data_IF_940799849785
#
_entry.id   IF_940799849785
#
_cell.length_a   1.000
_cell.length_b   1.000
_cell.length_c   1.000
_cell.angle_alpha   90.00
_cell.angle_beta   90.00
_cell.angle_gamma   90.00
#
_symmetry.space_group_name_H-M   'P 1'
#
loop_
_entity.id
_entity.type
_entity.pdbx_description
1 polymer ?
#
# COMPACT_ATOMS: atom_id res chain seq x y z
N UNK A 1 -7.04 -3.98 38.01
CA UNK A 1 -5.65 -3.79 36.90
C UNK A 1 -6.31 -2.74 36.29
N UNK A 2 -5.83 -2.15 35.83
CA UNK A 2 -6.04 -0.76 35.19
C UNK A 2 -5.33 -1.49 33.43
N UNK A 3 -6.55 -1.34 32.73
CA UNK A 3 -6.58 -1.18 31.54
C UNK A 3 -8.30 -1.05 31.01
N UNK A 4 -7.50 0.63 30.52
CA UNK A 4 -8.94 1.49 29.60
C UNK A 4 -8.03 2.82 29.12
N UNK A 5 -6.91 3.37 30.23
CA UNK A 5 -6.54 4.93 29.70
C UNK A 5 -5.66 4.79 28.02
N UNK A 6 -5.30 3.86 28.29
CA UNK A 6 -4.38 4.12 26.85
C UNK A 6 -4.81 3.63 25.52
N UNK A 7 -6.29 3.55 25.12
CA UNK A 7 -6.58 3.54 23.98
C UNK A 7 -7.75 4.38 23.21
N UNK A 8 -7.38 5.82 24.00
CA UNK A 8 -8.49 6.90 24.34
C UNK A 8 -7.57 7.93 22.97
N UNK A 9 -6.41 8.04 22.99
CA UNK A 9 -5.47 9.10 21.81
C UNK A 9 -4.87 8.15 20.88
N UNK A 10 -5.22 7.10 20.81
CA UNK A 10 -4.62 6.67 18.97
C UNK A 10 -6.25 6.62 18.28
N UNK A 11 -7.33 6.20 19.00
CA UNK A 11 -8.77 6.45 18.34
C UNK A 11 -9.20 7.61 18.01
N UNK A 12 -8.61 8.68 18.84
CA UNK A 12 -8.35 10.32 18.28
C UNK A 12 -7.68 10.51 17.18
N UNK A 13 -6.74 9.60 17.06
CA UNK A 13 -5.78 10.22 15.73
C UNK A 13 -6.18 9.46 14.65
N UNK A 14 -6.59 8.22 14.58
CA UNK A 14 -7.30 7.59 13.27
C UNK A 14 -8.53 8.53 13.30
N UNK A 15 -9.31 9.55 13.90
CA UNK A 15 -10.69 9.77 13.54
C UNK A 15 -9.72 11.55 12.93
N UNK A 16 -9.23 12.13 13.36
CA UNK A 16 -7.78 13.47 13.01
C UNK A 16 -7.66 13.16 11.21
N UNK A 17 -6.83 11.93 11.22
CA UNK A 17 -6.37 11.70 9.55
C UNK A 17 -7.02 11.10 9.22
N UNK A 18 -8.42 10.47 9.35
CA UNK A 18 -9.48 10.38 8.87
C UNK A 18 -10.21 11.58 8.12
N UNK A 19 -10.36 12.37 8.88
CA UNK A 19 -10.96 13.50 8.43
C UNK A 19 -10.64 14.61 7.75
N UNK A 20 -9.03 14.69 7.72
CA UNK A 20 -7.95 14.93 7.16
C UNK A 20 -8.08 14.48 5.64
N UNK A 21 -7.94 12.39 5.76
CA UNK A 21 -8.38 12.02 4.65
C UNK A 21 -9.58 12.62 3.11
N UNK A 22 -10.97 12.66 4.03
CA UNK A 22 -11.81 12.94 3.84
C UNK A 22 -11.78 14.02 3.29
N UNK A 23 -11.45 15.12 3.71
CA UNK A 23 -10.86 17.01 2.94
C UNK A 23 -10.11 16.57 1.79
N UNK A 24 -9.12 15.93 2.27
CA UNK A 24 -8.31 15.31 0.71
C UNK A 24 -8.93 14.90 -0.17
N UNK A 25 -9.48 13.93 -0.32
CA UNK A 25 -10.73 13.23 -1.05
C UNK A 25 -11.62 14.28 -2.15
N UNK A 26 -12.52 15.15 -1.31
CA UNK A 26 -13.61 15.93 -1.40
C UNK A 26 -12.27 17.34 -2.36
N UNK A 27 -10.87 17.65 -2.22
CA UNK A 27 -10.47 18.43 -2.63
C UNK A 27 -9.78 18.17 -3.88
N UNK A 28 -10.20 16.50 -4.36
CA UNK A 28 -9.23 15.68 -5.19
C UNK A 28 -10.40 15.67 -6.30
N UNK A 29 -11.63 15.44 -5.49
CA UNK A 29 -12.91 15.25 -7.06
C UNK A 29 -12.92 16.99 -7.54
N UNK A 30 -12.70 17.72 -6.27
CA UNK A 30 -13.08 19.23 -7.06
C UNK A 30 -11.90 19.16 -8.35
N UNK A 31 -10.70 19.43 -7.91
CA UNK A 31 -9.88 19.38 -9.37
C UNK A 31 -9.96 18.72 -10.06
N UNK A 32 -10.45 17.25 -10.00
CA UNK A 32 -11.23 16.37 -11.14
C UNK A 32 -11.98 17.22 -12.14
N UNK A 33 -13.23 17.68 -11.47
CA UNK A 33 -14.08 18.60 -12.42
C UNK A 33 -13.53 19.84 -12.89
N UNK A 34 -12.33 20.50 -12.12
CA UNK A 34 -11.66 21.65 -12.71
C UNK A 34 -10.80 21.15 -14.18
N UNK A 35 -9.98 19.84 -14.17
CA UNK A 35 -9.29 19.46 -15.51
C UNK A 35 -10.34 18.79 -16.02
N UNK A 36 -11.29 18.45 -16.06
CA UNK A 36 -12.17 18.19 -16.92
C UNK A 36 -12.71 19.56 -17.74
N UNK A 37 -13.13 20.44 -17.00
CA UNK A 37 -13.91 21.98 -17.33
C UNK A 37 -12.54 21.70 -18.38
N UNK A 38 -11.20 22.14 -18.28
CA UNK A 38 -10.30 22.53 -18.96
C UNK A 38 -10.01 21.59 -20.47
N UNK A 39 -10.11 19.93 -20.21
CA UNK A 39 -10.33 19.44 -21.31
C UNK A 39 -11.50 19.63 -22.40
N UNK A 40 -12.60 19.93 -22.07
CA UNK A 40 -13.43 19.90 -22.63
C UNK A 40 -13.79 21.10 -23.30
N UNK A 41 -13.27 22.59 -22.82
CA UNK A 41 -12.38 23.91 -23.42
C UNK A 41 -11.63 23.36 -24.43
N UNK A 42 -10.39 22.54 -24.54
CA UNK A 42 -9.65 22.17 -25.21
C UNK A 42 -10.15 21.06 -26.90
N UNK A 43 -11.61 20.22 -26.06
CA UNK A 43 -11.75 19.50 -27.36
C UNK A 43 -12.71 20.91 -27.90
N UNK A 44 -13.43 21.41 -27.58
CA UNK A 44 -14.07 22.69 -28.14
C UNK A 44 -13.38 23.58 -28.95
N UNK A 45 -12.26 23.81 -28.39
CA UNK A 45 -11.21 24.67 -29.56
C UNK A 45 -10.47 23.94 -30.83
N UNK A 46 -9.98 22.29 -30.60
CA UNK A 46 -9.51 21.32 -31.42
C UNK A 46 -11.06 21.56 -32.66
N UNK A 47 -12.55 20.97 -32.04
CA UNK A 47 -13.19 21.40 -33.29
C UNK A 47 -12.89 22.52 -34.29
N UNK A 48 -13.30 23.77 -33.48
CA UNK A 48 -13.20 25.12 -34.10
C UNK A 48 -11.91 25.16 -35.05
N UNK A 49 -10.40 24.16 -34.78
CA UNK A 49 -9.66 24.62 -35.37
C UNK A 49 -9.73 24.01 -36.50
N UNK A 50 -10.93 22.79 -37.01
CA UNK A 50 -10.95 21.72 -38.36
C UNK A 50 -11.74 23.43 -39.14
N UNK A 51 -11.98 23.96 -38.77
CA UNK A 51 -13.35 25.12 -39.07
C UNK A 51 -12.59 26.86 -39.55
N UNK A 52 -11.59 26.92 -39.07
CA UNK A 52 -11.03 28.38 -38.54
C UNK A 52 -9.79 28.38 -38.28
N UNK A 53 -9.00 28.97 -38.69
CA UNK A 53 -7.56 29.75 -38.08
C UNK A 53 -8.02 29.74 -36.11
N UNK A 54 -7.29 28.61 -35.88
CA UNK A 54 -7.34 28.98 -34.11
C UNK A 54 -6.23 29.99 -33.63
N UNK A 55 -6.38 30.89 -32.53
CA UNK A 55 -4.96 31.50 -31.86
C UNK A 55 -4.20 30.25 -31.57
N UNK A 56 -3.36 30.16 -31.72
CA UNK A 56 -2.14 29.59 -30.77
C UNK A 56 -1.91 29.88 -29.94
N UNK A 57 -1.94 30.77 -29.17
CA UNK A 57 -1.64 31.61 -27.73
C UNK A 57 -2.79 30.97 -26.62
N UNK A 58 -3.78 31.05 -27.48
CA UNK A 58 -4.72 30.48 -26.22
C UNK A 58 -4.78 28.94 -26.53
N UNK A 59 -4.25 28.57 -26.78
CA UNK A 59 -3.94 26.75 -27.11
C UNK A 59 -3.13 26.27 -26.46
N UNK A 60 -1.86 27.06 -26.11
CA UNK A 60 -0.85 27.08 -25.76
C UNK A 60 -1.15 27.64 -24.16
N UNK A 61 -1.87 28.52 -23.65
CA UNK A 61 -2.35 28.86 -22.21
C UNK A 61 -3.19 27.38 -21.70
N UNK A 62 -3.75 26.85 -22.72
CA UNK A 62 -4.94 26.42 -21.97
C UNK A 62 -4.10 24.54 -22.25
N UNK A 63 -3.12 24.09 -22.81
CA UNK A 63 -2.56 23.17 -22.54
C UNK A 63 -1.77 23.10 -21.30
N UNK A 64 -1.00 24.71 -21.22
CA UNK A 64 0.13 24.97 -19.55
C UNK A 64 -0.93 24.14 -18.15
N UNK A 65 -2.16 25.14 -19.04
CA UNK A 65 -3.16 25.05 -17.42
C UNK A 65 -3.59 23.63 -17.59
N UNK A 66 -4.29 22.94 -18.24
CA UNK A 66 -4.27 21.52 -18.29
C UNK A 66 -3.12 20.67 -17.38
N UNK A 67 -2.00 20.83 -17.66
CA UNK A 67 -0.47 20.50 -17.11
C UNK A 67 -0.67 20.64 -15.78
N UNK A 68 -1.03 21.94 -15.29
CA UNK A 68 -0.80 22.19 -14.09
C UNK A 68 -2.09 21.62 -13.51
N UNK A 69 -3.00 21.68 -12.98
CA UNK A 69 -4.21 21.31 -13.08
C UNK A 69 -4.15 19.78 -12.80
N UNK A 70 -3.27 18.70 -13.90
CA UNK A 70 -3.36 17.28 -13.60
C UNK A 70 -1.94 17.51 -12.15
N UNK A 71 -1.19 18.05 -12.46
CA UNK A 71 0.01 18.01 -11.46
C UNK A 71 -0.46 18.26 -9.99
N UNK A 72 -0.97 19.43 -10.31
CA UNK A 72 -2.03 19.34 -8.57
C UNK A 72 -2.95 18.67 -8.41
N UNK A 73 -3.58 17.95 -9.46
CA UNK A 73 -4.77 16.82 -8.84
C UNK A 73 -3.46 15.48 -8.62
N UNK A 74 -2.71 15.09 -9.01
CA UNK A 74 -1.70 14.40 -8.60
C UNK A 74 -0.89 14.33 -7.12
N UNK A 75 -0.81 15.96 -6.93
CA UNK A 75 -0.48 15.82 -5.47
C UNK A 75 -0.80 15.88 -4.53
N UNK A 76 -2.54 16.21 -4.62
CA UNK A 76 -3.06 15.85 -3.83
C UNK A 76 -3.57 14.57 -3.41
N UNK A 77 -3.60 13.62 -4.32
CA UNK A 77 -4.01 12.23 -4.72
C UNK A 77 -3.02 11.49 -3.69
N UNK A 78 -1.04 11.91 -3.80
CA UNK A 78 -0.64 11.42 -3.58
C UNK A 78 -0.74 11.94 -1.53
N UNK A 79 -0.57 12.99 -1.57
CA UNK A 79 -1.04 13.69 0.02
C UNK A 79 -2.08 12.39 0.78
N UNK A 80 -3.32 12.27 0.24
CA UNK A 80 -4.16 11.32 0.31
C UNK A 80 -4.18 9.56 0.51
N UNK A 81 -3.06 9.04 -0.07
CA UNK A 81 -2.37 8.02 -0.04
C UNK A 81 -1.53 7.46 1.07
N UNK A 82 -0.77 9.30 1.54
CA UNK A 82 -0.22 9.17 2.91
C UNK A 82 -0.73 9.36 3.85
N UNK A 83 -1.74 9.89 3.87
CA UNK A 83 -2.79 9.75 4.88
C UNK A 83 -3.55 8.60 5.03
N UNK A 84 -3.57 7.61 4.24
CA UNK A 84 -3.68 6.42 4.32
C UNK A 84 -3.04 5.17 4.91
N UNK A 85 -1.57 5.55 4.58
CA UNK A 85 -0.58 4.94 5.45
C UNK A 85 -0.49 5.26 6.70
N UNK A 86 -0.64 6.30 6.95
CA UNK A 86 -0.79 6.94 8.59
C UNK A 86 -1.37 6.10 9.14
N UNK A 87 -3.06 6.15 8.35
CA UNK A 87 -3.80 5.32 9.44
C UNK A 87 -3.83 4.13 9.66
N UNK A 88 -3.81 3.21 8.77
CA UNK A 88 -2.78 1.81 8.52
C UNK A 88 -1.74 1.80 9.67
N UNK A 89 -0.85 2.11 9.78
CA UNK A 89 0.29 2.75 10.55
C UNK A 89 -0.31 2.60 12.33
N UNK A 90 -1.62 3.16 12.45
CA UNK A 90 -1.82 4.05 13.66
C UNK A 90 -3.04 2.33 14.03
N UNK A 91 -3.43 1.99 12.79
CA UNK A 91 -4.52 0.43 13.15
C UNK A 91 -3.54 -0.42 13.80
N UNK A 92 -2.26 -0.70 12.99
CA UNK A 92 -1.51 -1.64 13.55
C UNK A 92 -1.06 -1.76 14.72
N UNK A 93 -1.17 -0.27 15.57
CA UNK A 93 -0.47 -0.55 16.59
C UNK A 93 -2.01 -1.16 17.76
N UNK A 94 -2.60 -0.46 17.04
CA UNK A 94 -4.17 -0.57 18.22
C UNK A 94 -4.38 -1.85 17.62
N UNK A 95 -4.10 -2.75 16.63
CA UNK A 95 -4.26 -3.87 16.79
C UNK A 95 -3.31 -4.73 17.59
N UNK A 96 -1.54 -4.62 17.53
CA UNK A 96 -1.11 -5.38 18.56
C UNK A 96 -1.89 -5.12 19.91
N UNK A 97 -1.99 -3.96 20.50
CA UNK A 97 -2.78 -3.98 21.79
C UNK A 97 -3.99 -4.63 22.07
N UNK A 98 -5.11 -4.83 21.66
CA UNK A 98 -6.42 -5.49 21.24
C UNK A 98 -6.07 -7.44 21.33
N UNK A 99 -4.94 -7.48 20.98
CA UNK A 99 -4.43 -9.08 20.57
C UNK A 99 -5.31 -9.63 19.12
N UNK A 100 -4.65 -10.65 19.10
CA UNK A 100 -4.85 -11.21 17.33
C UNK A 100 -6.15 -11.25 17.18
N UNK A 101 -6.24 -11.24 15.73
CA UNK A 101 -7.63 -11.97 15.75
C UNK A 101 -7.71 -12.54 15.11
N UNK A 102 -8.38 -13.66 15.55
CA UNK A 102 -8.73 -15.42 14.76
C UNK A 102 -9.43 -15.18 14.16
N UNK A 103 -9.56 -15.48 12.64
CA UNK A 103 -10.21 -15.65 11.59
C UNK A 103 -10.48 -16.96 11.16
N UNK A 104 -11.76 -17.07 10.72
CA UNK A 104 -12.03 -18.43 10.35
C UNK A 104 -11.48 -18.45 8.45
N UNK A 105 -10.61 -19.18 8.14
CA UNK A 105 -10.06 -19.68 7.13
C UNK A 105 -11.12 -18.65 6.07
N UNK A 106 -12.13 -18.98 5.86
CA UNK A 106 -13.53 -18.34 4.94
C UNK A 106 -13.33 -16.84 4.55
N UNK A 107 -13.30 -16.61 5.72
CA UNK A 107 -13.26 -14.49 6.34
C UNK A 107 -11.88 -14.56 6.33
N UNK A 108 -10.41 -14.88 6.38
CA UNK A 108 -9.41 -14.73 6.01
C UNK A 108 -9.19 -14.31 4.77
N UNK A 109 -9.25 -15.72 3.97
CA UNK A 109 -9.42 -15.74 2.36
C UNK A 109 -10.09 -14.05 1.80
N UNK A 110 -11.33 -13.82 2.36
CA UNK A 110 -12.13 -12.73 1.89
C UNK A 110 -11.37 -11.32 2.29
N UNK A 111 -10.36 -11.65 3.43
CA UNK A 111 -10.05 -10.63 4.30
C UNK A 111 -8.91 -10.30 3.18
N UNK A 112 -7.64 -11.28 2.53
CA UNK A 112 -6.62 -11.50 1.79
C UNK A 112 -6.89 -10.61 0.80
N UNK A 113 -8.00 -11.05 -0.01
CA UNK A 113 -8.48 -10.91 -1.15
C UNK A 113 -8.70 -9.49 -1.18
N UNK A 114 -9.46 -8.67 -0.43
CA UNK A 114 -9.53 -7.37 -0.08
C UNK A 114 -8.61 -6.31 0.03
N UNK A 115 -7.71 -6.75 0.57
CA UNK A 115 -6.32 -6.11 1.22
C UNK A 115 -5.31 -6.01 -0.54
N UNK A 116 -5.69 -7.43 -0.97
CA UNK A 116 -4.79 -7.36 -2.19
C UNK A 116 -5.16 -6.35 -3.71
N UNK A 117 -6.12 -5.99 -3.58
CA UNK A 117 -7.11 -5.25 -4.12
C UNK A 117 -6.81 -3.94 -3.86
N UNK A 118 -6.40 -2.79 -2.45
CA UNK A 118 -6.25 -1.96 -1.86
C UNK A 118 -4.32 -1.82 -1.78
N UNK A 119 -3.60 -2.55 -2.91
CA UNK A 119 -2.24 -2.18 -3.00
C UNK A 119 -2.13 -1.20 -3.95
N UNK A 120 -1.36 -0.08 -3.43
CA UNK A 120 -1.10 1.22 -4.86
C UNK A 120 -0.51 1.00 -5.91
N UNK A 121 -0.82 0.73 -6.77
CA UNK A 121 -0.19 1.23 -8.12
C UNK A 121 0.85 2.13 -8.20
N UNK A 122 1.99 1.38 -8.88
CA UNK A 122 3.40 2.48 -8.93
C UNK A 122 3.09 3.16 -10.42
N UNK A 123 3.56 4.19 -10.15
CA UNK A 123 3.02 5.22 -11.32
C UNK A 123 4.43 6.09 -11.62
N UNK A 124 5.45 5.58 -12.52
CA UNK A 124 7.12 5.99 -12.71
C UNK A 124 6.88 7.01 -13.68
N UNK A 125 7.79 8.01 -14.03
CA UNK A 125 7.99 8.97 -14.99
C UNK A 125 8.64 8.10 -16.08
N UNK A 126 8.43 8.95 -17.22
CA UNK A 126 9.50 8.25 -18.65
C UNK A 126 10.21 7.82 -18.32
N UNK A 127 10.79 6.48 -18.46
CA UNK A 127 12.59 6.67 -18.23
C UNK A 127 13.01 5.83 -16.74
N UNK A 128 11.77 5.76 -15.85
CA UNK A 128 12.08 5.36 -14.34
C UNK A 128 12.02 3.84 -14.22
N UNK A 129 12.88 3.20 -13.49
CA UNK A 129 12.61 2.09 -13.71
C UNK A 129 12.01 1.82 -12.12
N UNK A 130 11.41 0.26 -12.17
CA UNK A 130 10.19 0.10 -11.07
C UNK A 130 11.07 0.07 -9.67
N UNK A 131 10.58 1.04 -8.61
CA UNK A 131 11.65 0.54 -7.23
C UNK A 131 11.90 -0.45 -6.77
N UNK A 132 12.48 -1.52 -5.86
CA UNK A 132 12.51 -2.49 -4.60
C UNK A 132 10.95 -2.60 -4.27
N UNK A 133 10.42 -3.65 -4.20
CA UNK A 133 9.11 -4.17 -4.00
C UNK A 133 7.94 -3.61 -4.93
N UNK A 134 8.34 -3.37 -5.85
CA UNK A 134 7.33 -3.18 -7.01
C UNK A 134 6.76 -4.42 -7.44
N UNK A 135 6.06 -5.08 -7.75
CA UNK A 135 5.25 -6.07 -8.80
C UNK A 135 6.44 -7.63 -8.57
N UNK A 136 7.43 -7.43 -9.95
CA UNK A 136 8.58 -8.67 -9.41
C UNK A 136 9.70 -8.19 -9.14
N UNK A 137 9.42 -6.82 -9.04
CA UNK A 137 11.08 -5.99 -8.35
C UNK A 137 11.16 -6.23 -6.98
N UNK A 138 12.57 -7.24 -7.14
CA UNK A 138 13.12 -7.65 -5.84
C UNK A 138 13.27 -7.22 -4.62
N UNK A 139 13.25 -7.10 -3.56
CA UNK A 139 13.94 -6.31 -2.66
C UNK A 139 15.62 -5.70 -2.32
N UNK A 140 15.89 -4.90 -1.87
CA UNK A 140 17.28 -4.45 -1.70
C UNK A 140 17.56 -5.03 -0.51
N UNK A 141 18.87 -4.80 -0.56
CA UNK A 141 19.06 -5.65 0.69
C UNK A 141 19.60 -4.68 1.84
N UNK A 142 19.26 -3.74 1.56
CA UNK A 142 19.30 -2.52 2.85
C UNK A 142 18.01 -2.11 3.20
N UNK A 143 16.75 -2.78 3.02
CA UNK A 143 15.83 -2.32 3.21
C UNK A 143 15.18 -3.82 3.79
N UNK A 144 14.99 -3.63 5.12
CA UNK A 144 14.60 -4.76 6.00
C UNK A 144 12.80 -4.02 5.92
N UNK A 145 12.30 -5.62 6.11
CA UNK A 145 10.96 -5.41 6.70
C UNK A 145 10.43 -5.14 7.93
N UNK A 146 9.44 -4.11 7.75
CA UNK A 146 8.85 -3.37 9.08
C UNK A 146 7.82 -4.43 9.70
N UNK A 147 7.56 -3.95 11.20
CA UNK A 147 6.84 -4.93 12.16
C UNK A 147 5.42 -4.59 11.09
N UNK A 148 4.44 -5.40 11.02
CA UNK A 148 3.19 -5.50 9.96
C UNK A 148 3.43 -5.87 8.59
N UNK A 149 4.36 -5.70 8.28
CA UNK A 149 4.47 -6.36 6.69
C UNK A 149 4.29 -7.75 6.60
N UNK A 150 3.45 -7.88 5.33
CA UNK A 150 3.11 -9.69 5.12
C UNK A 150 3.83 -9.83 4.42
N UNK A 151 4.62 -11.12 4.88
CA UNK A 151 6.06 -11.95 3.99
C UNK A 151 5.80 -12.96 3.77
N UNK A 152 6.83 -13.45 2.87
CA UNK A 152 6.72 -15.03 2.38
C UNK A 152 8.13 -16.05 3.39
N UNK A 153 7.12 -16.66 4.27
CA UNK A 153 8.38 -16.77 5.37
C UNK A 153 8.30 -18.58 4.68
N UNK A 154 9.89 -19.08 4.71
CA UNK A 154 10.42 -20.06 4.70
C UNK A 154 10.32 -21.15 6.35
N UNK A 155 9.56 -22.38 6.73
CA UNK A 155 9.40 -23.11 7.46
C UNK A 155 10.45 -24.11 7.45
N UNK A 156 11.24 -24.56 8.46
CA UNK A 156 11.85 -25.44 7.95
C UNK A 156 11.01 -26.27 8.69
N UNK A 157 10.94 -27.73 8.03
CA UNK A 157 9.67 -28.77 8.49
C UNK A 157 11.10 -29.66 8.97
N UNK A 158 10.74 -30.46 10.42
CA UNK A 158 12.11 -30.93 11.01
C UNK A 158 11.71 -32.37 10.91
N UNK A 159 11.61 -33.00 9.96
CA UNK A 159 11.88 -34.21 9.19
C UNK A 159 12.40 -34.27 7.96
N UNK A 160 12.49 -33.24 7.27
CA UNK A 160 13.39 -33.44 5.86
C UNK A 160 14.72 -32.68 5.89
N UNK A 161 15.51 -33.18 6.17
CA UNK A 161 16.82 -33.07 6.02
C UNK A 161 17.10 -33.07 4.21
N UNK A 162 17.12 -31.91 3.65
CA UNK A 162 18.42 -31.16 2.61
C UNK A 162 17.46 -31.94 1.26
N UNK A 163 16.03 -32.18 1.51
CA UNK A 163 15.14 -32.47 0.31
C UNK A 163 15.04 -31.28 -0.68
N UNK A 164 15.30 -30.94 -1.32
CA UNK A 164 15.22 -29.76 -2.66
C UNK A 164 13.90 -29.19 -2.52
N UNK A 165 14.57 -28.25 -2.28
CA UNK A 165 13.19 -26.96 -2.13
C UNK A 165 12.10 -26.66 -3.37
N UNK A 166 11.21 -27.43 -2.85
CA UNK A 166 9.70 -27.33 -3.32
C UNK A 166 9.44 -25.88 -2.74
N UNK A 167 9.33 -24.81 -3.21
CA UNK A 167 9.23 -23.53 -2.27
C UNK A 167 7.81 -23.55 -2.50
N UNK A 168 7.01 -24.43 -2.82
CA UNK A 168 5.70 -23.95 -2.45
C UNK A 168 5.31 -25.04 -1.50
N UNK A 169 6.03 -25.73 -0.64
CA UNK A 169 5.66 -26.87 0.09
C UNK A 169 5.89 -26.22 1.71
N UNK A 170 6.80 -25.60 1.70
CA UNK A 170 6.86 -25.00 3.11
C UNK A 170 7.20 -23.58 3.22
N UNK A 171 6.71 -22.74 2.12
CA UNK A 171 6.25 -21.25 2.74
C UNK A 171 4.61 -21.16 3.13
N UNK A 172 4.45 -20.10 3.95
CA UNK A 172 3.59 -19.27 4.43
C UNK A 172 3.50 -18.15 4.20
N UNK A 173 2.59 -17.77 4.27
CA UNK A 173 2.17 -15.83 4.96
C UNK A 173 1.92 -15.44 6.04
N UNK A 174 3.14 -14.49 6.16
CA UNK A 174 3.31 -14.11 7.65
C UNK A 174 3.31 -13.06 7.61
N UNK A 175 3.31 -12.30 8.92
CA UNK A 175 3.04 -10.85 8.88
C UNK A 175 4.61 -10.50 10.36
N UNK A 176 5.39 -9.72 10.17
CA UNK A 176 6.19 -9.53 10.98
C UNK A 176 6.35 -8.91 11.75
N UNK A 177 6.81 -9.34 13.05
CA UNK A 177 6.77 -8.83 14.55
C UNK A 177 8.30 -8.04 14.89
N UNK A 178 8.94 -8.37 14.67
CA UNK A 178 10.35 -8.02 15.05
C UNK A 178 11.54 -8.03 14.15
N UNK A 179 12.27 -7.92 13.60
CA UNK A 179 13.54 -7.65 12.96
C UNK A 179 14.98 -7.42 14.06
N UNK A 180 15.64 -8.65 14.31
CA UNK A 180 17.08 -8.87 15.11
C UNK A 180 18.11 -8.45 13.86
N UNK A 181 18.73 -7.35 13.90
CA UNK A 181 19.95 -7.14 12.95
C UNK A 181 21.08 -7.93 13.31
N UNK A 182 21.06 -8.07 14.40
CA UNK A 182 22.14 -9.04 14.77
C UNK A 182 22.50 -10.38 14.40
N UNK A 183 21.42 -11.01 14.47
CA UNK A 183 21.12 -12.46 13.77
C UNK A 183 20.91 -12.68 12.17
N UNK A 184 19.72 -11.40 11.84
CA UNK A 184 19.55 -11.31 10.63
C UNK A 184 18.45 -12.27 10.71
N UNK A 185 17.59 -12.56 11.37
CA UNK A 185 16.42 -12.92 11.81
C UNK A 185 14.84 -12.19 12.37
N UNK A 186 14.54 -12.73 11.32
CA UNK A 186 12.51 -12.08 11.33
C UNK A 186 11.94 -12.83 12.39
N UNK A 187 11.40 -11.97 13.41
CA UNK A 187 9.99 -12.78 14.19
C UNK A 187 8.81 -12.71 13.11
N UNK A 188 8.01 -13.61 12.89
CA UNK A 188 7.27 -13.72 11.88
C UNK A 188 5.97 -14.27 12.92
N UNK A 189 4.83 -14.34 12.70
CA UNK A 189 3.36 -14.81 12.73
C UNK A 189 2.98 -15.22 12.00
N UNK A 190 2.11 -16.90 12.18
CA UNK A 190 1.47 -17.09 10.76
C UNK A 190 0.30 -16.26 10.82
N UNK A 191 -0.55 -16.17 9.57
CA UNK A 191 -1.42 -15.55 9.49
C UNK A 191 -2.84 -16.58 8.92
N UNK A 192 -2.84 -17.58 8.86
CA UNK A 192 -3.89 -18.91 8.96
C UNK A 192 -3.86 -19.99 10.22
N UNK A 193 -2.64 -19.60 11.37
CA UNK A 193 -2.92 -20.29 12.31
C UNK A 193 -4.47 -20.44 13.25
N UNK A 194 -4.70 -21.35 13.21
CA UNK A 194 -5.72 -21.57 14.22
C UNK A 194 -5.30 -22.21 15.90
N UNK A 195 -5.82 -21.07 16.53
CA UNK A 195 -5.70 -21.51 17.65
C UNK A 195 -4.36 -21.37 18.34
N UNK A 196 -3.68 -20.19 18.68
CA UNK A 196 -2.63 -20.02 19.52
C UNK A 196 -1.23 -20.05 18.04
N UNK A 197 -0.54 -18.69 18.66
CA UNK A 197 0.79 -17.96 17.86
C UNK A 197 1.26 -19.13 17.65
N UNK A 198 1.79 -19.15 16.43
CA UNK A 198 3.14 -19.83 16.09
C UNK A 198 4.31 -18.64 15.92
N UNK A 199 5.12 -17.90 16.92
CA UNK A 199 6.09 -17.59 16.72
C UNK A 199 7.36 -18.11 15.66
N UNK A 200 7.51 -17.84 14.73
CA UNK A 200 8.31 -18.55 13.84
C UNK A 200 10.00 -17.53 13.85
N UNK A 201 10.96 -17.98 14.16
CA UNK A 201 12.21 -17.33 13.99
C UNK A 201 13.26 -17.79 12.39
N UNK A 202 12.46 -17.30 11.19
CA UNK A 202 13.14 -17.53 9.86
C UNK A 202 13.90 -16.44 9.34
N UNK A 203 14.55 -16.98 8.23
CA UNK A 203 14.99 -16.09 7.37
C UNK A 203 14.14 -15.97 6.34
N UNK A 204 13.45 -14.45 5.45
CA UNK A 204 12.23 -14.09 5.11
C UNK A 204 12.62 -14.33 3.88
N UNK A 205 12.06 -15.06 2.88
CA UNK A 205 12.77 -15.00 1.41
C UNK A 205 11.90 -14.20 1.08
N UNK A 206 11.28 -13.19 1.00
CA UNK A 206 11.01 -11.64 -0.08
C UNK A 206 9.84 -11.46 1.10
N UNK A 207 9.59 -9.78 0.53
CA UNK A 207 8.57 -9.61 1.22
C UNK A 207 7.08 -9.48 0.56
N UNK A 208 5.89 -9.90 0.71
CA UNK A 208 4.99 -10.55 -0.16
C UNK A 208 4.01 -9.39 -0.19
N UNK A 209 4.64 -7.87 0.49
CA UNK A 209 4.19 -7.07 -0.69
C UNK A 209 4.00 -6.61 -2.57
N UNK A 210 5.23 -7.81 -2.89
CA UNK A 210 5.27 -7.75 -3.92
C UNK A 210 4.60 -9.11 -4.77
N UNK A 211 4.22 -10.07 -3.82
CA UNK A 211 3.68 -11.35 -5.13
C UNK A 211 2.04 -11.77 -4.99
N UNK A 212 1.33 -10.97 -4.60
CA UNK A 212 -0.31 -11.27 -4.79
C UNK A 212 -0.48 -10.32 -6.30
N UNK A 213 -0.08 -10.89 -7.46
CA UNK A 213 -0.54 -10.46 -8.55
C UNK A 213 -0.09 -11.54 -9.25
N UNK A 214 -0.44 -12.92 -9.51
CA UNK A 214 -0.79 -13.69 -10.64
C UNK A 214 -2.40 -14.37 -9.89
#
# INVERSE_FOLDING_TARGET
>A
MAFTTSMIPEQAQVKDRADELLSLCKKAVADCNNVKTTLDSLDKLRCKQRCSKVVKSQLKSLYTQAISEAEHQKATLMAALEKVSEIRAIEYKLRTHVGPKSFRRGVLMSVLQENAKSIPLWIGKPGESPPALCGATGPSPDIPADPGDHVAALVPEPDVAAAACNLSEGCILAEVVSYNSDKEIYEVEDVDAEEGKIYLSVNVLGHLVSCLLI
#
